data_IF_475488655522
#
_entry.id   IF_475488655522
#
_cell.length_a   1.000
_cell.length_b   1.000
_cell.length_c   1.000
_cell.angle_alpha   90.00
_cell.angle_beta   90.00
_cell.angle_gamma   90.00
#
_symmetry.space_group_name_H-M   'P 1'
#
loop_
_entity.id
_entity.type
_entity.pdbx_description
1 polymer ?
#
# COMPACT_ATOMS: atom_id res chain seq x y z
N UNK A 1 2.76 43.15 -13.30
CA UNK A 1 1.58 42.46 -13.65
C UNK A 1 2.07 41.12 -13.71
N UNK A 2 2.68 40.30 -12.64
CA UNK A 2 3.33 39.13 -13.22
C UNK A 2 2.14 37.95 -12.26
N UNK A 3 1.10 37.26 -13.53
CA UNK A 3 0.16 35.82 -13.66
C UNK A 3 1.41 34.75 -12.99
N UNK A 4 0.81 34.41 -11.51
CA UNK A 4 1.54 33.37 -10.97
C UNK A 4 0.16 32.28 -11.96
N UNK A 5 0.58 31.58 -12.43
CA UNK A 5 -0.20 30.10 -13.13
C UNK A 5 -0.05 29.29 -12.04
N UNK A 6 -1.00 29.53 -10.83
CA UNK A 6 -1.31 28.10 -9.85
C UNK A 6 -2.09 27.66 -11.07
N UNK A 7 -1.24 26.11 -11.36
CA UNK A 7 -1.77 25.36 -12.00
C UNK A 7 -2.39 24.78 -10.66
N UNK A 8 -4.05 25.05 -10.89
CA UNK A 8 -4.87 23.87 -9.91
C UNK A 8 -4.42 22.52 -10.62
N UNK A 9 -3.50 21.58 -10.07
CA UNK A 9 -3.65 20.11 -10.44
C UNK A 9 -4.95 19.89 -9.83
N UNK A 10 -5.32 18.99 -11.36
CA UNK A 10 -6.36 18.34 -11.30
C UNK A 10 -6.48 17.41 -10.50
N UNK A 11 -7.47 17.31 -10.25
CA UNK A 11 -8.56 16.92 -9.14
C UNK A 11 -8.06 15.35 -9.47
N UNK A 12 -7.25 14.64 -8.66
CA UNK A 12 -6.92 13.18 -8.25
C UNK A 12 -8.06 13.11 -7.74
N UNK A 13 -8.98 12.17 -7.58
CA UNK A 13 -10.30 11.49 -7.00
C UNK A 13 -9.62 11.78 -5.48
N UNK A 14 -10.99 12.13 -4.42
CA UNK A 14 -10.45 12.17 -3.25
C UNK A 14 -9.61 10.59 -2.80
N UNK A 15 -9.23 10.52 -1.88
CA UNK A 15 -8.37 9.62 -1.41
C UNK A 15 -9.59 8.34 -0.94
N UNK A 16 -10.47 8.46 -0.41
CA UNK A 16 -11.46 7.47 -0.42
C UNK A 16 -12.00 7.21 -1.82
N UNK A 17 -12.24 7.50 -2.72
CA UNK A 17 -12.62 7.41 -4.20
C UNK A 17 -11.09 6.07 -5.28
N UNK A 18 -10.40 7.29 -5.04
CA UNK A 18 -9.18 6.10 -5.65
C UNK A 18 -8.92 4.76 -4.46
N UNK A 19 -9.01 4.63 -3.08
CA UNK A 19 -8.77 3.50 -2.45
C UNK A 19 -10.41 2.53 -3.22
N UNK A 20 -11.40 2.91 -2.87
CA UNK A 20 -12.61 2.33 -3.51
C UNK A 20 -12.34 1.84 -4.84
N UNK A 21 -12.06 2.15 -5.58
CA UNK A 21 -11.47 1.99 -6.88
C UNK A 21 -10.43 0.69 -7.52
N UNK A 22 -9.75 1.15 -6.67
CA UNK A 22 -8.11 0.15 -6.94
C UNK A 22 -8.09 -1.05 -5.77
N UNK A 23 -9.01 -1.13 -4.75
CA UNK A 23 -9.48 -1.97 -3.92
C UNK A 23 -10.43 -2.79 -4.76
N UNK A 24 -11.44 -2.29 -5.06
CA UNK A 24 -12.44 -2.99 -5.74
C UNK A 24 -12.41 -3.84 -7.29
N UNK A 25 -11.23 -3.46 -7.57
CA UNK A 25 -10.64 -3.39 -8.98
C UNK A 25 -9.28 -4.57 -8.86
N UNK A 26 -9.05 -5.07 -6.97
CA UNK A 26 -8.14 -5.81 -7.32
C UNK A 26 -6.35 -5.34 -7.80
N UNK A 27 -6.20 -4.80 -8.20
CA UNK A 27 -5.05 -3.58 -8.75
C UNK A 27 -4.28 -2.71 -8.04
N UNK A 28 -3.08 -2.85 -8.05
CA UNK A 28 -2.58 -1.53 -7.63
C UNK A 28 -2.37 -0.26 -8.40
N UNK A 29 -2.43 0.87 -7.12
CA UNK A 29 -2.95 2.20 -7.97
C UNK A 29 -1.66 2.24 -9.21
N UNK A 30 -1.11 3.35 -10.08
CA UNK A 30 0.22 3.06 -11.00
C UNK A 30 0.90 4.26 -9.76
N UNK A 31 2.55 4.51 -10.22
CA UNK A 31 3.05 5.21 -9.86
C UNK A 31 4.10 4.70 -8.72
N UNK A 32 4.13 2.99 -8.69
CA UNK A 32 4.87 2.41 -7.89
C UNK A 32 5.84 1.57 -8.96
N UNK A 33 7.06 1.34 -8.48
CA UNK A 33 7.37 -0.06 -8.80
C UNK A 33 8.43 -0.69 -7.83
N UNK A 34 8.66 -2.00 -7.71
CA UNK A 34 9.28 -2.79 -6.78
C UNK A 34 11.20 -2.86 -7.40
N UNK A 35 12.05 -2.74 -6.59
CA UNK A 35 13.06 -2.44 -6.15
C UNK A 35 13.79 -3.19 -5.32
N UNK A 36 15.17 -3.65 -5.85
CA UNK A 36 15.73 -4.67 -4.95
C UNK A 36 16.61 -3.86 -4.43
N UNK A 37 16.76 -3.95 -2.51
CA UNK A 37 17.41 -2.85 -1.54
C UNK A 37 18.50 -3.47 -1.55
N UNK A 38 18.96 -4.30 -0.50
CA UNK A 38 19.85 -5.78 -0.54
C UNK A 38 19.97 -6.47 -0.23
N UNK A 39 20.80 -7.34 0.15
CA UNK A 39 20.26 -9.24 0.29
C UNK A 39 19.91 -9.35 1.56
N UNK A 40 19.63 -8.33 2.77
CA UNK A 40 19.37 -8.11 4.38
C UNK A 40 17.97 -8.22 3.90
N UNK A 41 17.23 -7.10 3.49
CA UNK A 41 16.17 -6.57 3.13
C UNK A 41 15.03 -6.91 2.04
N UNK A 42 15.94 -7.33 1.26
CA UNK A 42 14.98 -8.17 -0.20
C UNK A 42 14.89 -6.96 -0.91
N UNK A 43 13.11 -6.82 -1.55
CA UNK A 43 12.51 -5.69 -2.43
C UNK A 43 11.97 -4.49 -1.74
N UNK A 44 11.89 -3.47 -2.00
CA UNK A 44 10.61 -3.14 -1.28
C UNK A 44 10.01 -1.89 -2.53
N UNK A 45 9.03 -1.11 -2.48
CA UNK A 45 8.07 -0.79 -3.27
C UNK A 45 8.22 0.71 -2.97
N UNK A 46 8.68 1.34 -4.34
CA UNK A 46 8.91 2.70 -4.30
C UNK A 46 8.41 3.17 -5.32
N UNK A 47 8.11 4.55 -4.78
CA UNK A 47 7.11 5.77 -5.84
C UNK A 47 7.80 6.26 -6.75
N UNK A 48 7.03 6.02 -8.51
CA UNK A 48 7.67 6.48 -9.40
C UNK A 48 7.18 8.48 -10.09
N UNK A 49 6.12 8.73 -8.98
CA UNK A 49 5.54 9.83 -8.82
C UNK A 49 5.30 10.32 -7.84
N UNK A 50 5.29 11.89 -7.73
CA UNK A 50 4.95 12.04 -6.29
C UNK A 50 3.33 12.02 -5.85
N UNK A 51 3.63 12.03 -4.33
CA UNK A 51 1.82 11.56 -4.16
C UNK A 51 1.64 12.63 -2.92
N UNK A 52 0.83 13.53 -2.68
CA UNK A 52 0.74 14.48 -2.14
C UNK A 52 -0.19 14.05 -0.88
N UNK A 53 0.18 14.71 0.61
CA UNK A 53 -0.01 13.87 2.01
C UNK A 53 -1.65 14.16 1.88
N UNK A 54 -1.77 12.47 2.42
CA UNK A 54 -3.40 11.93 2.37
C UNK A 54 -4.02 11.48 1.16
N UNK A 55 -3.02 11.29 0.22
CA UNK A 55 -3.37 10.31 -0.85
C UNK A 55 -3.91 8.86 -0.20
N UNK A 56 -4.18 8.08 -1.14
CA UNK A 56 -4.52 7.00 -0.48
C UNK A 56 -3.14 6.57 -2.03
N UNK A 57 -2.44 5.12 -1.36
CA UNK A 57 -1.15 4.55 -1.93
C UNK A 57 -1.24 3.27 -2.48
N UNK A 58 -1.80 2.34 -1.93
CA UNK A 58 -2.14 0.48 -2.19
C UNK A 58 -2.68 0.15 -0.76
N UNK A 59 -3.34 -1.11 -0.98
CA UNK A 59 -3.92 -2.21 -0.60
C UNK A 59 -2.84 -2.90 -0.03
N UNK A 60 -2.55 -3.36 1.46
CA UNK A 60 -2.68 -4.59 1.95
C UNK A 60 -3.00 -5.77 1.50
N UNK A 61 -3.01 -6.36 0.55
CA UNK A 61 -3.92 -7.17 -0.06
C UNK A 61 -3.97 -8.66 0.23
N UNK A 62 -4.57 -9.53 0.83
CA UNK A 62 -4.08 -10.54 1.68
C UNK A 62 -5.45 -11.60 1.69
N UNK A 63 -5.41 -12.30 2.36
CA UNK A 63 -6.32 -13.61 2.91
C UNK A 63 -6.46 -12.90 4.22
N UNK A 64 -7.69 -12.55 4.54
CA UNK A 64 -8.45 -12.21 5.86
C UNK A 64 -8.64 -13.84 6.78
N UNK A 65 -8.20 -13.94 7.48
CA UNK A 65 -8.11 -14.88 8.50
C UNK A 65 -8.27 -14.51 10.22
N UNK A 66 -8.06 -15.38 10.79
CA UNK A 66 -8.71 -15.47 12.04
C UNK A 66 -7.47 -14.70 12.79
N UNK A 67 -7.37 -13.43 14.00
CA UNK A 67 -6.13 -14.24 14.84
C UNK A 67 -5.77 -15.52 14.92
N UNK A 68 -6.61 -15.70 15.56
CA UNK A 68 -6.37 -17.67 16.30
C UNK A 68 -5.58 -18.31 14.78
N UNK A 69 -5.86 -18.46 13.75
CA UNK A 69 -5.66 -18.81 12.42
C UNK A 69 -3.98 -17.98 12.32
N UNK A 70 -4.02 -16.85 12.14
CA UNK A 70 -2.58 -15.81 11.68
C UNK A 70 -1.87 -16.23 13.41
N UNK A 71 -1.70 -16.66 14.08
CA UNK A 71 -1.03 -16.70 14.93
C UNK A 71 -0.22 -18.43 14.89
N UNK A 72 -1.22 -19.10 14.51
CA UNK A 72 -1.12 -20.21 14.22
C UNK A 72 -0.16 -20.57 12.76
N UNK A 73 -0.22 -19.61 11.70
CA UNK A 73 0.83 -19.32 10.56
C UNK A 73 1.91 -18.83 10.80
N UNK A 74 1.97 -17.68 12.03
CA UNK A 74 2.93 -17.12 12.48
C UNK A 74 4.20 -17.99 13.02
N UNK A 75 3.60 -19.13 14.20
CA UNK A 75 4.56 -20.32 14.32
C UNK A 75 5.05 -21.24 13.58
N UNK A 76 4.45 -21.17 12.35
CA UNK A 76 4.74 -22.52 11.59
C UNK A 76 6.08 -21.06 9.71
N UNK A 77 6.09 -20.07 10.24
CA UNK A 77 6.66 -19.16 9.29
C UNK A 77 7.90 -19.92 8.99
N UNK A 78 9.17 -19.79 8.20
CA UNK A 78 10.23 -20.62 8.18
C UNK A 78 11.28 -19.37 8.78
N UNK A 79 11.68 -20.02 9.61
CA UNK A 79 12.97 -18.73 10.26
C UNK A 79 13.92 -18.00 9.16
N UNK A 80 14.28 -18.20 8.00
CA UNK A 80 14.69 -17.71 6.74
C UNK A 80 13.94 -17.07 6.16
N UNK A 81 12.64 -16.91 6.53
CA UNK A 81 11.60 -15.77 5.76
C UNK A 81 11.10 -14.94 6.54
N UNK A 82 10.91 -13.70 6.00
CA UNK A 82 9.96 -12.53 6.89
C UNK A 82 8.75 -13.05 7.20
N UNK A 83 8.00 -12.66 7.74
CA UNK A 83 6.65 -12.92 8.17
C UNK A 83 5.95 -11.62 7.45
N UNK A 84 4.75 -12.00 6.28
CA UNK A 84 3.43 -11.24 6.27
C UNK A 84 2.37 -11.18 6.44
N UNK A 85 2.24 -11.59 7.72
CA UNK A 85 0.90 -11.17 8.28
C UNK A 85 0.81 -10.12 9.24
N UNK A 86 -0.61 -9.73 8.50
CA UNK A 86 -0.85 -8.31 9.23
C UNK A 86 -2.12 -8.20 10.27
N UNK A 87 -1.44 -8.06 12.00
CA UNK A 87 -2.95 -8.30 12.41
C UNK A 87 -3.53 -6.74 12.73
N UNK A 88 -4.74 -6.91 12.63
CA UNK A 88 -5.65 -5.43 13.14
C UNK A 88 -6.78 -5.56 13.43
N UNK A 89 -7.12 -4.92 14.67
CA UNK A 89 -8.34 -4.95 15.12
C UNK A 89 -9.24 -3.90 14.35
N UNK A 90 -10.60 -4.65 13.68
CA UNK A 90 -11.86 -3.82 13.18
C UNK A 90 -12.08 -3.24 14.40
N UNK A 91 -12.01 -1.99 13.86
CA UNK A 91 -13.20 -0.49 14.36
C UNK A 91 -14.66 -0.67 13.99
N UNK A 92 -15.47 -0.61 15.01
CA UNK A 92 -16.81 -0.60 14.41
C UNK A 92 -17.52 0.78 14.35
#
# INVERSE_FOLDING_TARGET
MERRHTSRGKHQGSAIDDATTYCKKGIDQPGFEVRFINNYIGHGVFTTTQFEKGAFLLEYRGEHITAAEGGEREENYPQSSGSFLFFYKQKW
#
